data_IF_922379014536
#
_entry.id   IF_922379014536
#
_cell.length_a   1.000
_cell.length_b   1.000
_cell.length_c   1.000
_cell.angle_alpha   90.00
_cell.angle_beta   90.00
_cell.angle_gamma   90.00
#
_symmetry.space_group_name_H-M   'P 1'
#
loop_
_entity.id
_entity.type
_entity.pdbx_description
1 polymer ?
#
# COMPACT_ATOMS: atom_id res chain seq x y z
N UNK A 1 -9.20 -3.11 3.59
CA UNK A 1 -8.03 -2.05 3.06
C UNK A 1 -7.92 -1.21 1.77
N UNK A 2 -6.61 -0.63 1.35
CA UNK A 2 -6.45 -0.08 -0.03
C UNK A 2 -6.54 1.16 -0.09
N UNK A 3 -6.54 2.21 0.62
CA UNK A 3 -6.55 3.61 0.14
C UNK A 3 -5.76 4.44 0.08
N UNK A 4 -5.10 4.70 -0.09
CA UNK A 4 -3.24 5.23 -0.25
C UNK A 4 -3.34 6.57 -0.96
N UNK A 5 -4.53 7.02 -1.83
CA UNK A 5 -4.25 8.51 -2.10
C UNK A 5 -5.81 9.14 -1.46
N UNK A 6 -5.08 10.13 -0.82
CA UNK A 6 -5.83 10.68 0.82
C UNK A 6 -6.65 12.16 -0.14
N UNK A 7 -6.43 12.35 -1.42
CA UNK A 7 -6.98 13.72 -2.12
C UNK A 7 -8.47 13.22 -2.51
N UNK A 8 -8.53 11.61 -2.62
CA UNK A 8 -10.07 11.17 -3.09
C UNK A 8 -10.65 11.31 -1.68
N UNK A 9 -10.63 11.27 -0.71
CA UNK A 9 -10.90 11.70 0.66
C UNK A 9 -10.92 13.35 1.10
N UNK A 10 -9.87 14.12 0.52
CA UNK A 10 -10.68 15.48 1.11
C UNK A 10 -10.72 16.76 -0.22
N UNK A 11 -11.46 15.53 -0.81
CA UNK A 11 -11.89 16.44 -2.58
C UNK A 11 -11.41 17.73 -2.90
N UNK A 12 -10.39 16.88 -2.77
CA UNK A 12 -8.89 17.63 -3.76
C UNK A 12 -8.04 19.00 -2.83
N UNK A 13 -8.94 19.10 -1.63
CA UNK A 13 -7.73 19.73 -0.81
C UNK A 13 -6.68 19.49 -0.47
N UNK A 14 -5.77 20.17 -0.74
CA UNK A 14 -4.59 20.17 -0.64
C UNK A 14 -3.82 21.13 0.44
N UNK A 15 -2.75 20.60 1.22
CA UNK A 15 -1.93 20.78 1.54
C UNK A 15 -1.05 19.93 2.38
N UNK A 16 0.00 21.20 3.13
CA UNK A 16 1.51 19.96 3.31
C UNK A 16 0.87 18.93 4.39
N UNK A 17 -0.32 18.57 5.18
CA UNK A 17 -0.73 17.43 6.24
C UNK A 17 -1.00 16.56 5.03
N UNK A 18 -2.06 17.33 4.06
CA UNK A 18 -2.77 15.95 2.99
C UNK A 18 -1.26 14.93 2.39
N UNK A 19 -0.11 16.25 2.02
CA UNK A 19 0.71 15.44 1.61
C UNK A 19 1.72 14.60 2.32
N UNK A 20 2.14 14.94 3.41
CA UNK A 20 2.52 14.24 4.24
C UNK A 20 2.35 12.81 4.59
N UNK A 21 0.98 13.01 4.72
CA UNK A 21 -0.12 11.67 4.73
C UNK A 21 -0.39 10.85 4.02
N UNK A 22 -0.37 11.32 2.38
CA UNK A 22 -0.27 10.83 1.22
C UNK A 22 0.47 9.76 0.65
N UNK A 23 0.48 8.91 0.83
CA UNK A 23 1.39 7.62 0.54
C UNK A 23 1.87 7.61 -1.10
N UNK A 24 1.00 7.62 -2.10
CA UNK A 24 1.19 7.80 -3.10
C UNK A 24 2.15 9.36 -3.85
N UNK A 25 1.33 10.51 -3.05
CA UNK A 25 2.01 12.16 -3.48
C UNK A 25 3.81 11.97 -3.06
N UNK A 26 3.67 11.33 -1.61
CA UNK A 26 5.00 11.14 -1.09
C UNK A 26 6.23 10.63 -1.62
N UNK A 27 5.37 9.02 -1.96
CA UNK A 27 6.44 7.97 -2.85
C UNK A 27 7.03 8.44 -4.02
N UNK A 28 5.93 9.17 -4.64
CA UNK A 28 6.19 10.03 -6.12
C UNK A 28 7.37 10.96 -5.66
N UNK A 29 7.57 11.71 -5.14
CA UNK A 29 8.45 12.85 -4.73
C UNK A 29 9.51 12.51 -4.14
N UNK A 30 9.47 11.47 -3.19
CA UNK A 30 11.21 11.29 -2.82
C UNK A 30 12.06 10.66 -4.02
N UNK A 31 13.33 10.99 -3.39
CA UNK A 31 14.71 11.33 -4.49
C UNK A 31 15.69 11.70 -3.31
N UNK A 32 17.25 11.11 -3.63
CA UNK A 32 18.29 11.81 -3.04
C UNK A 32 18.91 10.70 -1.61
N UNK A 33 19.01 11.22 -0.81
CA UNK A 33 19.61 10.65 0.34
C UNK A 33 18.60 9.87 0.83
N UNK A 34 17.04 10.56 1.20
CA UNK A 34 15.82 10.09 1.56
C UNK A 34 15.27 8.96 1.06
N UNK A 35 15.49 8.68 -0.32
CA UNK A 35 14.96 8.12 -1.21
C UNK A 35 15.99 6.64 -0.72
N UNK A 36 16.99 6.56 -0.77
CA UNK A 36 18.75 5.60 -0.37
C UNK A 36 18.33 5.25 1.26
N UNK A 37 17.73 6.07 1.91
CA UNK A 37 17.39 5.39 3.43
C UNK A 37 16.34 4.76 3.39
N UNK A 38 15.17 5.00 2.48
CA UNK A 38 14.06 3.96 2.43
C UNK A 38 14.25 2.71 1.54
N UNK A 39 15.13 2.91 0.91
CA UNK A 39 15.30 1.82 -0.27
C UNK A 39 16.25 0.57 0.88
N UNK A 40 17.02 1.30 1.55
CA UNK A 40 17.96 0.30 2.53
C UNK A 40 17.56 -0.63 4.26
N UNK A 41 16.26 0.17 4.23
CA UNK A 41 15.55 0.11 5.75
C UNK A 41 14.21 -0.17 5.69
N UNK A 42 13.44 -0.05 4.57
CA UNK A 42 12.17 -0.13 4.43
C UNK A 42 11.80 -1.60 3.21
N UNK A 43 10.68 -2.14 3.86
CA UNK A 43 10.12 -3.07 2.72
C UNK A 43 8.61 -3.09 3.19
N UNK A 44 7.80 -3.19 2.26
CA UNK A 44 6.25 -3.18 2.09
C UNK A 44 5.63 -3.98 1.70
N UNK A 45 4.76 -5.07 2.57
CA UNK A 45 3.78 -5.76 1.94
C UNK A 45 2.27 -5.35 1.72
N UNK A 46 2.32 -4.89 0.37
CA UNK A 46 0.90 -4.37 0.03
C UNK A 46 -0.29 -5.60 0.35
N UNK A 47 -1.24 -5.19 0.72
CA UNK A 47 -2.17 -6.49 0.19
C UNK A 47 -3.72 -6.58 0.38
N UNK A 48 -4.19 -7.07 -0.54
CA UNK A 48 -5.48 -6.74 -1.03
C UNK A 48 -6.55 -7.80 -1.68
N UNK A 49 -7.91 -8.20 -1.06
CA UNK A 49 -9.04 -9.12 -1.38
C UNK A 49 -9.12 -8.59 -2.98
N UNK A 50 -9.60 -9.09 -4.12
CA UNK A 50 -10.35 -8.70 -5.22
C UNK A 50 -11.76 -9.32 -4.75
N UNK A 51 -12.27 -9.56 -3.58
CA UNK A 51 -13.80 -9.16 -3.80
C UNK A 51 -14.57 -8.45 -3.18
N UNK A 52 -15.89 -8.72 -3.20
CA UNK A 52 -16.76 -7.25 -2.67
C UNK A 52 -15.91 -6.47 -2.20
N UNK A 53 -16.87 -5.00 -2.42
CA UNK A 53 -16.28 -4.12 -1.77
C UNK A 53 -14.83 -3.41 -1.82
N UNK A 54 -14.14 -4.13 -2.19
CA UNK A 54 -12.62 -4.14 -2.55
C UNK A 54 -12.57 -2.88 -4.33
N UNK A 55 -13.17 -2.38 -4.00
CA UNK A 55 -13.36 -1.10 -5.59
C UNK A 55 -12.77 -0.35 -5.07
N UNK A 56 -11.93 0.37 -6.26
CA UNK A 56 -10.99 1.49 -5.64
C UNK A 56 -9.98 1.43 -4.91
N UNK A 57 -9.65 0.49 -4.21
CA UNK A 57 -8.89 -0.60 -3.14
C UNK A 57 -7.75 -1.60 -4.10
N UNK A 58 -7.85 -1.86 -4.93
CA UNK A 58 -7.45 -2.56 -5.72
C UNK A 58 -6.34 -1.77 -6.08
N UNK A 59 -7.40 -0.46 -6.81
CA UNK A 59 -6.72 0.21 -8.15
C UNK A 59 -5.53 1.25 -7.33
N UNK A 60 -5.89 1.26 -5.98
CA UNK A 60 -5.13 2.50 -5.40
C UNK A 60 -4.01 1.79 -4.80
N UNK A 61 -4.22 0.04 -4.11
CA UNK A 61 -2.69 -0.55 -3.80
C UNK A 61 -1.93 -1.08 -5.23
N UNK A 62 -2.41 -1.39 -6.60
CA UNK A 62 -1.45 -1.43 -7.91
C UNK A 62 -1.27 -0.28 -7.86
N UNK A 63 -1.71 1.09 -7.91
CA UNK A 63 -0.87 2.50 -8.40
C UNK A 63 0.36 2.68 -7.17
N UNK A 64 0.23 2.43 -6.23
CA UNK A 64 1.08 2.42 -4.89
C UNK A 64 2.06 1.28 -5.04
N UNK A 65 1.78 0.49 -5.45
CA UNK A 65 3.08 -0.92 -6.22
C UNK A 65 3.65 0.13 -6.99
N UNK A 66 2.87 0.20 -8.03
CA UNK A 66 4.06 0.76 -9.67
C UNK A 66 4.88 1.84 -8.84
N UNK A 67 4.55 2.80 -8.26
CA UNK A 67 5.39 3.99 -7.80
C UNK A 67 6.55 3.51 -7.00
N UNK A 68 6.41 2.34 -6.09
CA UNK A 68 7.30 1.63 -5.33
C UNK A 68 8.52 0.74 -6.02
N UNK A 69 7.61 0.43 -7.17
CA UNK A 69 8.45 -0.06 -8.19
C UNK A 69 9.13 0.52 -9.01
N UNK A 70 9.01 1.76 -9.68
CA UNK A 70 9.38 2.82 -10.38
C UNK A 70 10.83 3.63 -9.46
N UNK A 71 10.39 3.67 -8.41
CA UNK A 71 11.10 4.09 -6.58
C UNK A 71 11.62 3.30 -6.98
N UNK A 72 12.10 1.77 -7.16
CA UNK A 72 13.10 0.99 -6.87
C UNK A 72 13.33 0.73 -5.34
N UNK A 73 11.99 0.69 -4.87
CA UNK A 73 11.78 0.48 -3.59
C UNK A 73 11.17 -0.72 -2.85
N UNK A 74 11.77 -1.65 -2.12
CA UNK A 74 11.66 -2.87 -1.87
C UNK A 74 10.20 -3.58 -1.44
N UNK A 75 9.33 -4.33 -1.92
CA UNK A 75 7.40 -4.06 -1.66
C UNK A 75 7.00 -5.70 -2.37
N UNK A 76 6.09 -6.05 -1.78
CA UNK A 76 5.45 -7.37 -1.77
C UNK A 76 4.18 -6.95 -2.35
N UNK A 77 3.80 -7.16 -3.46
CA UNK A 77 2.19 -6.85 -3.95
C UNK A 77 1.53 -8.23 -3.95
N UNK A 78 0.71 -8.47 -2.76
CA UNK A 78 -0.42 -9.50 -3.46
C UNK A 78 -1.98 -9.26 -3.13
N UNK A 79 -2.32 -9.97 -4.28
CA UNK A 79 -3.87 -9.79 -4.47
C UNK A 79 -4.17 -10.77 -4.33
N UNK A 80 -5.42 -11.27 -3.31
CA UNK A 80 -5.89 -12.33 -3.28
C UNK A 80 -6.85 -12.45 -3.95
N UNK A 81 -7.40 -13.40 -3.86
CA UNK A 81 -8.68 -14.16 -5.04
C UNK A 81 -9.89 -12.98 -4.57
N UNK A 82 -11.13 -13.28 -5.58
CA UNK A 82 -12.29 -12.59 -5.52
C UNK A 82 -13.17 -13.35 -4.17
N UNK A 83 -12.43 -14.91 -3.53
CA UNK A 83 -13.26 -15.05 -2.68
C UNK A 83 -13.34 -14.02 -1.03
N UNK A 84 -12.39 -13.59 -1.54
CA UNK A 84 -11.14 -12.51 -0.44
C UNK A 84 -12.16 -11.01 -0.15
N UNK A 85 -13.65 -11.06 0.35
CA UNK A 85 -13.94 -10.10 0.96
C UNK A 85 -13.19 -8.67 1.52
N UNK A 86 -13.73 -7.21 1.78
CA UNK A 86 -13.33 -6.43 2.36
C UNK A 86 -13.74 -6.59 3.71
N UNK A 87 -13.64 -7.36 4.59
CA UNK A 87 -13.91 -7.95 5.83
C UNK A 87 -12.84 -8.47 6.86
N UNK A 88 -13.03 -8.18 8.08
CA UNK A 88 -12.41 -8.51 9.21
C UNK A 88 -11.64 -10.17 9.31
N UNK A 89 -12.03 -11.24 8.82
CA UNK A 89 -11.98 -12.45 8.67
C UNK A 89 -10.72 -12.32 7.65
N UNK A 90 -11.15 -11.93 6.75
CA UNK A 90 -10.36 -12.07 5.45
C UNK A 90 -9.13 -10.99 5.57
N UNK A 91 -8.84 -10.12 6.51
CA UNK A 91 -7.78 -9.43 6.74
C UNK A 91 -7.15 -9.90 7.89
N UNK A 92 -7.52 -10.57 8.87
CA UNK A 92 -6.77 -11.87 9.69
C UNK A 92 -6.27 -12.94 8.90
N UNK A 93 -6.66 -13.90 8.25
CA UNK A 93 -5.93 -14.59 7.54
C UNK A 93 -4.79 -13.75 7.06
N UNK A 94 -5.24 -12.75 5.96
CA UNK A 94 -3.84 -12.06 5.41
C UNK A 94 -2.73 -11.45 6.52
N UNK A 95 -2.77 -11.00 7.19
CA UNK A 95 -2.29 -10.72 8.44
C UNK A 95 -1.43 -12.07 8.50
N UNK A 96 -2.14 -13.49 9.40
CA UNK A 96 -1.79 -14.04 9.71
C UNK A 96 -0.30 -15.23 8.74
N UNK A 97 -0.78 -14.56 7.07
CA UNK A 97 -0.08 -15.42 6.22
C UNK A 97 1.41 -14.83 6.55
N UNK A 98 1.40 -13.44 5.99
CA UNK A 98 2.48 -12.39 5.86
C UNK A 98 3.68 -12.13 7.38
N UNK A 99 2.75 -12.53 8.46
CA UNK A 99 3.52 -12.15 9.83
C UNK A 99 4.69 -13.55 9.66
N UNK A 100 3.76 -14.35 9.75
CA UNK A 100 4.56 -15.98 10.02
C UNK A 100 5.17 -16.03 9.36
N UNK A 101 5.32 -15.46 7.54
CA UNK A 101 6.26 -15.53 6.70
C UNK A 101 7.54 -14.93 6.94
N UNK A 102 7.00 -13.71 7.38
CA UNK A 102 8.35 -12.57 7.63
C UNK A 102 9.27 -12.67 8.78
N UNK A 103 8.10 -13.04 10.41
CA UNK A 103 8.80 -13.38 11.42
C UNK A 103 8.54 -14.71 12.68
N UNK A 104 7.59 -15.54 11.79
CA UNK A 104 7.81 -16.90 12.31
C UNK A 104 8.62 -17.43 11.65
N UNK A 105 10.11 -17.92 12.14
CA UNK A 105 11.07 -18.75 11.94
C UNK A 105 10.92 -19.36 13.58
#
# INVERSE_FOLDING_TARGET
>A
SGQYDITRITDGFNSQDVYFNNPVAYASNLNGEHLEKIRAHTHLTLVCGQGKWEDGNIEDTENLAAILHHKGIPHLKDLWGRDIHHEWDSWRRQAMMHLNHRFGG
#
